data_IF_794318590885
#
_entry.id   IF_794318590885
#
_cell.length_a   1.000
_cell.length_b   1.000
_cell.length_c   1.000
_cell.angle_alpha   90.00
_cell.angle_beta   90.00
_cell.angle_gamma   90.00
#
_symmetry.space_group_name_H-M   'P 1'
#
loop_
_entity.id
_entity.type
_entity.pdbx_description
1 polymer ?
#
# COMPACT_ATOMS: atom_id res chain seq x y z
N UNK A 1 -4.70 21.46 12.49
CA UNK A 1 -5.38 19.84 12.78
C UNK A 1 -4.24 18.75 12.19
N UNK A 2 -3.56 17.74 12.93
CA UNK A 2 -2.50 17.41 12.36
C UNK A 2 -3.11 15.93 11.52
N UNK A 3 -1.95 15.61 10.63
CA UNK A 3 -2.61 14.71 9.72
C UNK A 3 -2.01 13.21 10.00
N UNK A 4 -3.46 12.68 10.59
CA UNK A 4 -3.12 11.07 11.19
C UNK A 4 -2.85 10.42 9.55
N UNK A 5 -1.42 9.71 9.99
CA UNK A 5 -0.81 8.53 8.73
C UNK A 5 -1.48 7.20 9.88
N UNK A 6 -2.27 6.48 9.43
CA UNK A 6 -2.55 5.22 9.44
C UNK A 6 -1.88 4.25 8.51
N UNK A 7 -0.99 3.78 9.24
CA UNK A 7 -0.33 1.82 8.53
C UNK A 7 -1.37 1.28 8.47
N UNK A 8 -1.23 0.79 6.53
CA UNK A 8 -2.41 -0.28 6.39
C UNK A 8 -1.53 -1.58 5.78
N UNK A 9 -0.31 -1.42 5.03
CA UNK A 9 0.35 -2.50 4.63
C UNK A 9 1.79 -2.24 4.66
N UNK A 10 2.61 -3.29 5.18
CA UNK A 10 3.69 -3.00 5.52
C UNK A 10 4.44 -4.92 4.90
N UNK A 11 5.70 -4.64 4.23
CA UNK A 11 6.26 -5.79 4.14
C UNK A 11 7.75 -5.32 3.60
N UNK A 12 8.64 -6.07 3.71
CA UNK A 12 10.09 -6.20 3.98
C UNK A 12 10.59 -7.19 2.37
N UNK A 13 11.36 -6.61 1.95
CA UNK A 13 11.51 -7.61 0.41
C UNK A 13 13.28 -7.06 0.42
N UNK A 14 14.37 -7.70 0.74
CA UNK A 14 15.79 -7.87 0.50
C UNK A 14 16.16 -7.11 0.99
N UNK A 15 15.50 -6.74 2.55
CA UNK A 15 16.15 -5.39 3.34
C UNK A 15 15.77 -4.04 3.15
N UNK A 16 14.89 -4.07 2.18
CA UNK A 16 13.96 -2.92 1.82
C UNK A 16 12.40 -2.90 2.20
N UNK A 17 11.91 -2.10 3.15
CA UNK A 17 10.74 -1.77 3.58
C UNK A 17 9.51 -1.17 2.67
N UNK A 18 8.77 -1.54 2.35
CA UNK A 18 7.53 -1.25 1.55
C UNK A 18 6.39 -0.86 2.53
N UNK A 19 5.78 0.14 2.68
CA UNK A 19 4.71 0.31 3.77
C UNK A 19 3.53 1.32 2.80
N UNK A 20 2.37 1.26 3.30
CA UNK A 20 0.91 1.90 2.27
C UNK A 20 0.67 2.52 4.02
N UNK A 21 0.40 3.92 3.32
CA UNK A 21 -0.18 4.58 4.79
C UNK A 21 -1.40 5.43 4.07
N UNK A 22 -1.95 5.70 4.83
CA UNK A 22 -3.69 6.15 4.28
C UNK A 22 -3.38 7.83 5.01
N UNK A 23 -3.87 8.51 4.48
CA UNK A 23 -3.36 10.06 4.71
C UNK A 23 -5.22 10.72 4.84
N UNK A 24 -5.69 10.65 5.96
CA UNK A 24 -7.14 11.37 6.50
C UNK A 24 -7.00 12.39 5.74
N UNK A 25 -6.20 13.50 5.80
CA UNK A 25 -6.72 15.02 5.38
C UNK A 25 -6.82 14.78 4.13
N UNK A 26 -6.09 13.88 3.09
CA UNK A 26 -6.25 14.74 1.90
C UNK A 26 -6.99 13.15 0.96
N UNK A 27 -7.66 12.37 1.86
CA UNK A 27 -8.10 11.24 1.16
C UNK A 27 -7.52 10.39 0.06
N UNK A 28 -5.75 10.19 0.91
CA UNK A 28 -4.83 9.89 -0.02
C UNK A 28 -3.95 8.82 0.08
N UNK A 29 -3.34 8.25 -0.62
CA UNK A 29 -2.68 6.88 -0.29
C UNK A 29 -0.88 7.34 -0.03
N UNK A 30 -0.11 6.81 0.94
CA UNK A 30 1.24 7.33 1.16
C UNK A 30 2.32 5.92 0.15
N UNK A 31 2.70 5.93 -0.51
CA UNK A 31 3.77 4.62 -0.52
C UNK A 31 4.70 5.60 -0.15
N UNK A 32 5.55 4.74 0.75
CA UNK A 32 6.88 4.81 1.38
C UNK A 32 7.76 3.44 0.72
N UNK A 33 8.73 4.19 0.61
CA UNK A 33 10.04 2.64 0.02
C UNK A 33 11.35 3.10 0.56
N UNK A 34 11.42 2.48 1.84
CA UNK A 34 13.17 3.01 2.60
C UNK A 34 14.07 2.24 2.57
N UNK A 35 15.29 1.92 1.93
CA UNK A 35 16.20 0.92 1.49
C UNK A 35 17.43 1.56 1.89
N UNK A 36 18.41 0.32 2.51
CA UNK A 36 19.39 1.02 3.05
C UNK A 36 20.87 1.32 2.21
N UNK A 37 20.18 1.60 1.10
CA UNK A 37 21.28 2.15 -0.22
C UNK A 37 20.47 2.92 -0.99
N UNK A 38 19.26 3.73 -0.76
CA UNK A 38 18.72 4.70 -1.29
C UNK A 38 17.80 5.45 -0.78
N UNK A 39 17.94 5.70 0.34
CA UNK A 39 17.04 6.80 1.22
C UNK A 39 15.47 6.40 0.29
N UNK A 40 14.28 6.93 1.56
CA UNK A 40 13.12 6.96 1.27
C UNK A 40 12.43 7.93 0.42
N UNK A 41 12.08 7.24 -0.65
CA UNK A 41 10.85 7.61 -1.61
C UNK A 41 9.34 7.90 -1.32
N UNK A 42 8.55 8.67 -1.16
CA UNK A 42 7.31 9.07 -0.95
C UNK A 42 6.38 9.10 -2.08
N UNK A 43 5.78 8.24 -2.24
CA UNK A 43 4.79 9.15 -3.68
C UNK A 43 2.99 8.63 -3.31
N UNK A 44 2.75 9.93 -3.29
CA UNK A 44 1.37 10.40 -3.15
C UNK A 44 0.17 9.45 -4.05
N UNK A 45 -1.04 9.03 -4.27
CA UNK A 45 -1.16 8.27 -5.28
C UNK A 45 -2.81 8.85 -5.31
N UNK A 46 -3.34 9.11 -5.88
CA UNK A 46 -5.68 9.36 -6.35
C UNK A 46 -5.66 7.78 -5.73
N UNK A 47 -6.95 8.05 -5.61
CA UNK A 47 -7.91 7.01 -4.98
C UNK A 47 -7.68 6.05 -6.33
N UNK A 48 -7.71 5.98 -7.57
CA UNK A 48 -8.43 5.30 -8.84
C UNK A 48 -6.81 4.84 -9.48
N UNK A 49 -6.35 3.60 -9.23
CA UNK A 49 -5.60 2.99 -9.67
C UNK A 49 -4.23 2.04 -9.37
N UNK A 50 -4.47 0.55 -10.04
CA UNK A 50 -2.64 -0.18 -9.56
C UNK A 50 -1.80 0.86 -9.87
N UNK A 51 -0.74 1.03 -8.81
CA UNK A 51 0.43 1.39 -8.97
C UNK A 51 1.59 0.40 -9.01
N UNK A 52 2.36 0.71 -10.36
CA UNK A 52 3.88 0.01 -10.68
C UNK A 52 4.95 0.85 -9.93
N UNK A 53 5.75 -0.34 -9.14
CA UNK A 53 6.85 -0.03 -8.68
C UNK A 53 7.77 -0.87 -8.73
N UNK A 54 9.18 -0.80 -8.86
CA UNK A 54 10.29 -1.77 -8.86
C UNK A 54 11.35 -1.36 -7.93
N UNK A 55 11.64 -2.86 -7.02
CA UNK A 55 12.50 -3.37 -6.51
C UNK A 55 13.34 -4.58 -6.55
N UNK A 56 14.84 -3.50 -6.64
CA UNK A 56 16.17 -4.31 -6.88
C UNK A 56 15.58 -5.08 -8.56
N UNK A 57 14.89 -4.40 -9.26
CA UNK A 57 14.70 -5.10 -10.86
C UNK A 57 13.58 -6.44 -10.43
N UNK A 58 13.07 -6.30 -9.35
CA UNK A 58 11.69 -7.30 -9.04
C UNK A 58 10.86 -5.92 -9.10
N UNK A 59 9.19 -6.35 -10.28
CA UNK A 59 8.10 -5.58 -10.23
C UNK A 59 7.07 -6.09 -9.55
N UNK A 60 6.70 -4.63 -9.30
CA UNK A 60 5.57 -5.36 -7.84
C UNK A 60 4.82 -4.48 -8.51
N UNK A 61 2.61 -4.36 -8.06
CA UNK A 61 1.95 -3.75 -7.98
C UNK A 61 1.25 -3.20 -6.92
N UNK A 62 0.83 -2.30 -6.42
CA UNK A 62 0.35 -2.00 -5.29
C UNK A 62 -1.06 -2.05 -6.06
N UNK A 63 -2.40 -2.88 -5.50
CA UNK A 63 -3.51 -3.00 -6.21
C UNK A 63 -4.73 -1.76 -5.25
N UNK A 64 -5.16 -1.38 -5.86
CA UNK A 64 -6.29 -0.26 -5.15
C UNK A 64 -7.48 -0.56 -5.76
N UNK A 65 -8.77 -1.21 -5.37
CA UNK A 65 -9.88 -0.81 -5.79
C UNK A 65 -11.10 -0.35 -5.11
N UNK A 66 -11.96 0.85 -5.59
CA UNK A 66 -12.64 1.54 -5.18
C UNK A 66 -14.09 0.37 -4.78
N UNK A 67 -14.27 0.66 -3.98
CA UNK A 67 -15.72 0.32 -3.42
C UNK A 67 -16.80 0.68 -4.16
N UNK A 68 -17.78 0.51 -4.52
CA UNK A 68 -18.92 0.82 -4.79
C UNK A 68 -20.13 1.55 -3.58
N UNK A 69 -19.80 1.08 -2.28
CA UNK A 69 -20.18 1.40 -1.26
C UNK A 69 -19.15 2.56 -0.43
N UNK A 70 -19.33 3.86 -1.03
CA UNK A 70 -18.07 4.58 -0.75
C UNK A 70 -17.26 4.75 0.28
N UNK A 71 -16.49 3.77 -0.39
CA UNK A 71 -14.86 3.10 0.08
C UNK A 71 -13.91 2.95 -0.86
N UNK A 72 -12.93 2.64 -0.43
CA UNK A 72 -11.80 2.28 -1.68
C UNK A 72 -11.07 1.30 -0.48
N UNK A 73 -11.12 0.19 -1.12
CA UNK A 73 -9.90 -1.58 -0.17
C UNK A 73 -8.91 -0.88 -1.34
N UNK A 74 -7.68 -1.14 -0.28
CA UNK A 74 -6.47 -1.59 -0.76
C UNK A 74 -6.25 -3.23 -0.82
N UNK A 75 -5.83 -3.63 -1.62
CA UNK A 75 -5.54 -4.83 -1.40
C UNK A 75 -4.46 -5.74 -1.39
N UNK A 76 -3.51 -4.77 -1.92
CA UNK A 76 -1.95 -5.31 -1.48
C UNK A 76 -1.01 -5.03 -2.64
N UNK A 77 -0.35 -5.90 -1.76
CA UNK A 77 1.40 -6.30 -3.31
C UNK A 77 0.89 -7.18 -3.87
N UNK A 78 1.35 -7.08 -4.97
CA UNK A 78 1.30 -8.47 -6.17
C UNK A 78 2.79 -8.24 -6.82
N UNK A 79 3.48 -9.67 -6.64
CA UNK A 79 4.51 -9.87 -7.44
C UNK A 79 3.76 -10.32 -9.06
N UNK A 80 4.30 -10.14 -9.97
CA UNK A 80 4.22 -10.92 -11.12
C UNK A 80 2.68 -11.08 -11.46
N UNK A 81 1.95 -10.37 -11.24
CA UNK A 81 0.35 -10.62 -10.94
C UNK A 81 -0.37 -11.80 -9.93
N UNK A 82 0.76 -12.54 -9.12
CA UNK A 82 0.24 -12.70 -7.81
C UNK A 82 0.14 -12.37 -6.53
N UNK A 83 -0.43 -12.71 -5.64
CA UNK A 83 -0.31 -11.85 -4.34
C UNK A 83 1.36 -11.86 -3.87
N UNK A 84 1.83 -10.95 -3.19
CA UNK A 84 2.57 -11.51 -2.44
C UNK A 84 2.69 -10.53 -1.30
N UNK A 85 1.78 -9.86 -1.13
CA UNK A 85 1.32 -9.58 0.52
C UNK A 85 -0.33 -9.22 0.47
N UNK A 86 -0.92 -9.60 1.21
CA UNK A 86 -2.49 -9.19 0.99
C UNK A 86 -3.01 -7.85 2.31
N UNK A 87 -3.67 -7.34 2.48
CA UNK A 87 -4.82 -6.80 3.02
C UNK A 87 -5.74 -5.76 2.90
N UNK A 88 -6.65 -5.82 3.39
CA UNK A 88 -7.64 -5.05 3.16
C UNK A 88 -7.83 -4.13 3.99
N UNK A 89 -8.12 -2.52 3.43
CA UNK A 89 -7.93 -1.64 4.26
C UNK A 89 -9.73 -0.79 3.88
N UNK A 90 -10.98 -0.31 4.16
CA UNK A 90 -11.71 0.32 3.64
C UNK A 90 -12.36 1.62 4.48
N UNK A 91 -11.28 2.55 4.03
CA UNK A 91 -11.66 4.06 4.34
C UNK A 91 -13.00 3.97 4.74
N UNK A 92 -14.25 3.23 4.71
CA UNK A 92 -15.42 4.32 5.27
C UNK A 92 -16.01 3.63 6.60
N UNK A 93 -15.69 2.54 7.02
CA UNK A 93 -15.37 2.29 8.36
C UNK A 93 -14.01 1.65 8.85
N UNK A 94 -12.99 2.38 8.48
CA UNK A 94 -11.37 2.28 8.77
C UNK A 94 -11.15 0.83 9.40
N UNK A 95 -11.91 -0.28 8.91
CA UNK A 95 -11.38 -1.77 9.77
C UNK A 95 -10.62 -1.79 8.08
N UNK A 96 -9.41 -2.80 9.34
CA UNK A 96 -8.60 -3.33 8.48
C UNK A 96 -8.61 -4.61 8.63
N UNK A 97 -8.16 -5.60 7.61
CA UNK A 97 -8.24 -7.02 7.61
C UNK A 97 -7.03 -7.43 6.84
N UNK A 98 -6.00 -8.11 7.24
CA UNK A 98 -5.14 -8.49 6.75
C UNK A 98 -5.44 -10.20 6.15
N UNK A 99 -4.94 -10.79 5.54
CA UNK A 99 -4.85 -12.31 4.89
C UNK A 99 -3.43 -12.33 4.34
N UNK A 100 -2.25 -12.89 5.54
CA UNK A 100 -1.30 -12.84 4.60
C UNK A 100 -1.44 -14.32 3.97
N UNK A 101 -0.81 -15.04 2.81
CA UNK A 101 -0.20 -16.31 2.45
C UNK A 101 0.64 -16.68 3.93
N UNK A 102 0.13 -17.97 4.42
CA UNK A 102 1.14 -18.96 5.33
C UNK A 102 2.29 -19.14 3.97
N UNK A 103 3.34 -18.72 4.15
CA UNK A 103 4.64 -19.37 3.05
C UNK A 103 4.48 -20.75 2.53
#
# INVERSE_FOLDING_TARGET
MSASLLQIVQTVYHGISLSVFWKDSDNAYQFYMDGKERGARLFDASVSSSFSFAVKDSQFVLKVTPSSKKGVDIIGFYKSGLPYKLSAFRSSDKMLVSVSESA
#
